data_IF_740720685874
#
_entry.id   IF_740720685874
#
_cell.length_a   1.000
_cell.length_b   1.000
_cell.length_c   1.000
_cell.angle_alpha   90.00
_cell.angle_beta   90.00
_cell.angle_gamma   90.00
#
_symmetry.space_group_name_H-M   'P 1'
#
loop_
_entity.id
_entity.type
_entity.pdbx_description
1 polymer ?
#
# COMPACT_ATOMS: atom_id res chain seq x y z
N UNK A 1 24.58 10.62 -4.65
CA UNK A 1 23.32 10.50 -3.81
C UNK A 1 22.84 12.52 -4.16
N UNK A 2 23.78 13.45 -4.38
CA UNK A 2 23.35 14.36 -4.45
C UNK A 2 22.11 14.82 -5.56
N UNK A 3 22.93 13.75 -7.01
CA UNK A 3 22.80 14.01 -8.31
C UNK A 3 21.28 13.60 -8.70
N UNK A 4 21.18 12.18 -8.07
CA UNK A 4 19.85 11.42 -8.00
C UNK A 4 18.37 12.14 -6.76
N UNK A 5 19.04 12.87 -5.80
CA UNK A 5 18.33 13.57 -5.12
C UNK A 5 17.85 15.16 -5.80
N UNK A 6 18.53 15.64 -6.60
CA UNK A 6 17.91 16.89 -7.47
C UNK A 6 17.04 16.04 -8.77
N UNK A 7 17.05 15.02 -9.26
CA UNK A 7 15.74 14.83 -10.19
C UNK A 7 14.76 14.43 -9.56
N UNK A 8 14.59 14.29 -8.15
CA UNK A 8 13.51 13.70 -7.30
C UNK A 8 13.03 15.41 -6.71
N UNK A 9 13.69 16.30 -7.10
CA UNK A 9 13.33 18.13 -6.72
C UNK A 9 12.52 18.46 -7.56
N UNK A 10 11.65 19.43 -7.55
CA UNK A 10 10.61 20.30 -8.73
C UNK A 10 10.63 21.69 -7.82
N UNK A 11 11.90 22.66 -8.26
CA UNK A 11 11.33 24.02 -7.53
C UNK A 11 11.05 25.06 -8.68
N UNK A 12 9.25 25.55 -7.97
CA UNK A 12 8.40 26.25 -9.20
C UNK A 12 8.31 27.42 -8.58
N UNK A 13 7.49 28.53 -8.95
CA UNK A 13 6.54 29.34 -8.45
C UNK A 13 5.23 29.49 -9.09
N UNK A 14 4.18 29.96 -8.42
CA UNK A 14 3.04 29.43 -8.61
C UNK A 14 2.37 31.11 -8.68
N UNK A 15 3.28 32.25 -8.43
CA UNK A 15 2.89 33.06 -8.62
C UNK A 15 2.53 33.85 -10.14
N UNK A 16 2.55 35.13 -10.10
CA UNK A 16 2.67 35.71 -11.44
C UNK A 16 3.60 36.56 -11.73
N UNK A 17 4.55 37.43 -10.72
CA UNK A 17 5.71 38.02 -10.40
C UNK A 17 6.77 36.54 -10.09
N UNK A 18 7.87 36.39 -10.72
CA UNK A 18 9.00 35.79 -10.62
C UNK A 18 9.99 36.47 -9.45
N UNK A 19 9.75 37.61 -9.07
CA UNK A 19 10.31 38.50 -8.54
C UNK A 19 10.21 37.95 -7.28
N UNK A 20 8.77 37.28 -7.03
CA UNK A 20 8.65 37.63 -5.59
C UNK A 20 8.23 35.84 -5.27
N UNK A 21 8.96 35.55 -3.76
CA UNK A 21 8.80 34.28 -3.06
C UNK A 21 7.86 33.59 -2.44
N UNK A 22 6.13 34.68 -2.28
CA UNK A 22 5.24 33.65 -1.65
C UNK A 22 4.81 32.73 -2.08
N UNK A 23 4.61 32.74 -3.57
CA UNK A 23 4.66 31.09 -4.05
C UNK A 23 5.12 30.52 -4.50
N UNK A 24 6.54 30.57 -3.92
CA UNK A 24 7.62 29.79 -4.69
C UNK A 24 7.53 28.14 -3.62
N UNK A 25 8.01 27.13 -4.47
CA UNK A 25 7.82 25.88 -3.63
C UNK A 25 8.63 25.06 -4.30
N UNK A 26 9.28 24.10 -3.03
CA UNK A 26 9.95 23.36 -3.62
C UNK A 26 9.45 21.55 -3.15
N UNK A 27 9.20 20.86 -4.06
CA UNK A 27 8.51 19.67 -3.76
C UNK A 27 8.94 18.40 -4.14
N UNK A 28 9.50 17.30 -3.39
CA UNK A 28 9.73 16.40 -3.71
C UNK A 28 8.80 15.28 -3.58
N UNK A 29 9.26 14.48 -5.27
CA UNK A 29 7.96 13.61 -6.23
C UNK A 29 9.06 12.47 -6.67
N UNK A 30 8.32 11.02 -5.60
CA UNK A 30 9.21 9.41 -6.29
C UNK A 30 7.73 9.05 -6.94
N UNK A 31 8.23 8.10 -7.60
CA UNK A 31 7.28 6.84 -8.43
C UNK A 31 7.80 5.69 -8.18
N UNK A 32 7.56 4.66 -7.13
CA UNK A 32 8.00 3.84 -7.13
C UNK A 32 7.44 2.44 -7.89
N UNK A 33 7.68 2.57 -9.13
CA UNK A 33 7.02 1.04 -10.31
C UNK A 33 7.25 -0.46 -9.36
N UNK A 34 6.45 -0.84 -9.48
CA UNK A 34 6.06 -2.28 -8.72
C UNK A 34 6.18 -2.34 -7.20
N UNK A 35 5.56 -1.27 -6.65
CA UNK A 35 5.11 -1.45 -4.85
C UNK A 35 3.96 -0.86 -4.33
N UNK A 36 3.00 -0.93 -6.00
CA UNK A 36 1.80 -0.70 -5.85
C UNK A 36 0.93 -2.19 -5.22
N UNK A 37 -0.29 -1.96 -4.70
CA UNK A 37 -0.62 -3.56 -3.90
C UNK A 37 -0.79 -4.52 -4.34
N UNK A 38 -1.06 -4.48 -5.49
CA UNK A 38 -1.67 -5.68 -6.77
C UNK A 38 0.14 -6.36 -7.11
N UNK A 39 0.67 -5.40 -7.94
CA UNK A 39 2.38 -5.68 -7.49
C UNK A 39 3.01 -5.91 -7.30
N UNK A 40 2.73 -5.98 -5.38
CA UNK A 40 3.51 -6.13 -4.62
C UNK A 40 2.96 -8.00 -4.17
N UNK A 41 1.65 -7.83 -4.04
CA UNK A 41 1.06 -9.61 -4.11
C UNK A 41 1.61 -10.15 -5.18
N UNK A 42 1.62 -9.96 -6.34
CA UNK A 42 2.47 -10.60 -7.38
C UNK A 42 4.21 -11.10 -7.32
N UNK A 43 4.65 -10.25 -6.88
CA UNK A 43 6.12 -10.25 -6.20
C UNK A 43 6.46 -11.30 -5.47
N UNK A 44 5.15 -11.07 -4.01
CA UNK A 44 5.30 -12.07 -3.10
C UNK A 44 4.80 -13.63 -3.22
N UNK A 45 4.04 -13.65 -4.47
CA UNK A 45 3.48 -15.15 -4.66
C UNK A 45 4.86 -15.70 -5.71
N UNK A 46 5.46 -14.84 -6.74
CA UNK A 46 6.62 -15.58 -7.21
C UNK A 46 7.49 -16.01 -6.14
N UNK A 47 7.92 -15.37 -4.78
CA UNK A 47 8.51 -15.93 -4.12
C UNK A 47 8.02 -16.76 -3.38
N UNK A 48 6.80 -16.46 -2.70
CA UNK A 48 6.16 -17.83 -2.20
C UNK A 48 6.37 -19.18 -3.12
N UNK A 49 6.24 -19.21 -4.41
CA UNK A 49 6.60 -20.25 -5.31
C UNK A 49 8.28 -20.52 -5.69
N UNK A 50 8.98 -19.59 -5.33
CA UNK A 50 10.54 -20.12 -6.10
C UNK A 50 10.97 -20.47 -5.01
N UNK A 51 10.90 -20.02 -3.47
CA UNK A 51 10.96 -20.61 -1.97
C UNK A 51 10.85 -22.35 -1.79
N UNK A 52 8.92 -22.83 -2.74
CA UNK A 52 8.92 -23.60 -2.22
C UNK A 52 9.62 -24.72 -3.60
N UNK A 53 9.79 -24.21 -4.56
CA UNK A 53 10.56 -25.11 -5.70
C UNK A 53 11.91 -25.64 -4.95
N UNK A 54 12.51 -24.77 -4.06
CA UNK A 54 13.91 -24.85 -3.79
C UNK A 54 13.21 -26.01 -2.22
N UNK A 55 12.60 -25.42 -1.72
CA UNK A 55 12.46 -26.82 -0.54
C UNK A 55 11.75 -27.99 -0.64
N UNK A 56 11.19 -27.89 -2.30
CA UNK A 56 10.57 -29.17 -2.40
C UNK A 56 11.76 -30.25 -2.78
N UNK A 57 12.98 -29.37 -3.16
CA UNK A 57 13.79 -30.07 -4.02
C UNK A 57 14.91 -30.89 -3.01
N UNK A 58 14.76 -29.85 -2.19
CA UNK A 58 16.15 -29.93 -0.50
C UNK A 58 15.51 -31.05 0.09
N UNK A 59 14.12 -30.82 0.54
CA UNK A 59 13.49 -31.28 1.94
C UNK A 59 12.39 -32.71 1.44
N UNK A 60 11.88 -32.84 0.36
CA UNK A 60 11.25 -33.93 -0.09
C UNK A 60 9.71 -32.88 0.88
N UNK A 61 9.41 -32.53 1.30
CA UNK A 61 8.27 -32.18 1.93
C UNK A 61 6.92 -31.34 0.28
N UNK A 62 5.96 -32.28 0.49
CA UNK A 62 4.85 -32.01 -0.48
C UNK A 62 3.68 -30.83 -0.23
N UNK A 63 3.95 -29.96 1.31
CA UNK A 63 2.92 -29.45 1.37
C UNK A 63 3.01 -28.18 -0.06
N UNK A 64 1.35 -28.05 -0.01
CA UNK A 64 0.73 -26.69 -1.06
C UNK A 64 0.90 -27.43 -2.61
N UNK A 65 1.31 -28.72 -2.69
CA UNK A 65 1.00 -29.41 -4.33
C UNK A 65 -0.35 -30.31 -3.94
N UNK A 66 -0.84 -30.66 -3.11
CA UNK A 66 -2.28 -30.86 -3.63
C UNK A 66 -3.52 -29.84 -2.70
N UNK A 67 -4.53 -30.10 -2.67
CA UNK A 67 -5.97 -29.33 -1.95
C UNK A 67 -5.98 -29.92 -0.79
N UNK A 68 -5.23 -31.34 -0.24
CA UNK A 68 -5.88 -31.58 0.90
C UNK A 68 -4.50 -31.37 1.56
N UNK A 69 -3.35 -30.59 1.42
CA UNK A 69 -2.13 -30.28 1.79
C UNK A 69 -1.86 -28.94 1.27
N UNK A 70 -2.60 -27.65 1.65
CA UNK A 70 -2.67 -26.65 1.32
C UNK A 70 -1.68 -25.85 1.79
N UNK A 71 -0.52 -24.77 1.02
CA UNK A 71 0.32 -23.99 2.21
C UNK A 71 -0.44 -22.80 2.35
N UNK A 72 -0.17 -22.54 3.74
CA UNK A 72 -0.81 -21.65 5.00
C UNK A 72 0.03 -20.20 4.63
N UNK A 73 -1.19 -19.59 3.75
CA UNK A 73 -0.77 -17.59 3.49
C UNK A 73 -1.73 -17.20 4.64
N UNK A 74 -0.39 -16.59 5.20
CA UNK A 74 -0.80 -15.50 6.88
C UNK A 74 -1.26 -14.27 6.05
N UNK A 75 -0.99 -13.88 4.53
CA UNK A 75 -1.77 -12.99 4.07
C UNK A 75 -3.33 -12.64 3.10
N UNK A 76 -3.88 -14.23 3.45
CA UNK A 76 -5.20 -14.49 2.54
C UNK A 76 -5.88 -14.36 4.67
N UNK A 77 -7.31 -14.25 4.16
CA UNK A 77 -8.17 -14.49 5.08
C UNK A 77 -8.21 -16.12 5.93
N UNK A 78 -8.71 -15.89 6.80
CA UNK A 78 -8.85 -17.31 7.28
C UNK A 78 -9.76 -18.04 7.11
N UNK A 79 -9.10 -19.30 6.38
CA UNK A 79 -9.62 -20.52 5.05
C UNK A 79 -10.10 -20.22 4.01
N UNK A 80 -9.73 -19.26 3.16
CA UNK A 80 -9.91 -18.44 2.33
C UNK A 80 -8.84 -19.42 1.20
N UNK A 81 -9.55 -19.97 -0.09
CA UNK A 81 -8.64 -20.75 -0.79
C UNK A 81 -7.97 -19.92 -1.81
N UNK A 82 -6.95 -20.57 -1.95
CA UNK A 82 -6.63 -19.56 -3.27
C UNK A 82 -5.70 -20.74 -4.51
N UNK A 83 -5.09 -20.25 -5.85
CA UNK A 83 -4.42 -21.06 -5.66
C UNK A 83 -3.29 -20.18 -7.41
N UNK A 84 -1.87 -20.69 -7.18
CA UNK A 84 -0.91 -19.94 -7.62
C UNK A 84 -0.54 -21.03 -8.62
N UNK A 85 -0.63 -20.31 -10.14
CA UNK A 85 -0.35 -21.29 -11.55
C UNK A 85 0.92 -20.58 -12.23
N UNK A 86 1.97 -20.88 -12.02
CA UNK A 86 3.50 -20.79 -13.03
C UNK A 86 4.26 -21.55 -13.48
N UNK A 87 4.44 -21.78 -14.87
CA UNK A 87 5.10 -22.91 -15.28
C UNK A 87 5.23 -24.09 -15.43
N UNK A 88 3.74 -24.40 -15.26
CA UNK A 88 3.20 -26.06 -14.77
C UNK A 88 3.10 -26.33 -13.23
N UNK A 89 3.64 -25.39 -12.19
CA UNK A 89 3.25 -25.66 -11.18
C UNK A 89 1.91 -24.82 -10.75
N UNK A 90 1.57 -25.59 -9.88
CA UNK A 90 0.26 -25.41 -8.82
C UNK A 90 0.32 -25.09 -7.56
N UNK A 91 0.49 -23.96 -6.46
CA UNK A 91 0.52 -24.25 -5.24
C UNK A 91 -0.67 -23.44 -4.75
N UNK A 92 -1.32 -24.82 -4.09
CA UNK A 92 -2.60 -24.53 -3.33
C UNK A 92 -2.25 -23.87 -2.38
N UNK A 93 -3.38 -22.87 -1.77
CA UNK A 93 -3.27 -21.75 -0.91
C UNK A 93 -4.20 -22.07 -0.22
N UNK A 94 -4.19 -22.21 1.55
CA UNK A 94 -4.93 -21.88 2.50
C UNK A 94 -4.94 -20.70 3.25
N UNK A 95 -5.76 -19.69 3.73
CA UNK A 95 -5.54 -18.48 4.30
C UNK A 95 -5.11 -18.69 5.76
N UNK A 96 -4.81 -18.62 6.51
CA UNK A 96 -4.34 -18.17 8.19
C UNK A 96 -4.85 -17.13 9.11
N UNK A 97 -5.10 -15.97 8.27
CA UNK A 97 -5.66 -14.78 8.63
C UNK A 97 -4.23 -13.84 9.58
N UNK A 98 -3.31 -14.33 9.44
CA UNK A 98 -2.40 -13.86 10.54
C UNK A 98 -1.84 -11.71 9.62
N UNK A 99 -2.45 -11.09 10.33
CA UNK A 99 -1.63 -9.62 9.92
C UNK A 99 -0.41 -8.86 10.30
N UNK A 100 0.05 -9.82 11.70
CA UNK A 100 1.40 -9.30 12.13
C UNK A 100 2.48 -10.64 10.99
N UNK A 101 2.37 -11.77 11.14
CA UNK A 101 3.08 -12.30 10.28
C UNK A 101 3.12 -12.36 8.67
N UNK A 102 2.16 -11.79 8.19
CA UNK A 102 2.09 -11.34 6.80
C UNK A 102 3.05 -10.43 6.89
N UNK A 103 2.42 -8.78 7.53
CA UNK A 103 3.62 -7.73 7.44
C UNK A 103 4.70 -8.42 7.80
N UNK A 104 5.48 -8.84 8.53
CA UNK A 104 7.08 -9.42 8.79
C UNK A 104 7.64 -9.73 7.18
N UNK A 105 6.63 -11.12 6.81
CA UNK A 105 6.73 -11.46 5.49
C UNK A 105 7.05 -10.89 4.50
N UNK A 106 6.20 -9.15 4.36
CA UNK A 106 6.35 -8.43 3.31
C UNK A 106 7.50 -7.13 3.34
N UNK A 107 7.50 -7.07 4.90
CA UNK A 107 9.00 -6.25 5.09
C UNK A 107 10.15 -6.44 4.16
N UNK A 108 10.93 -7.15 3.32
CA UNK A 108 11.78 -7.63 2.93
C UNK A 108 11.54 -7.06 1.37
N UNK A 109 9.98 -7.00 0.76
CA UNK A 109 9.76 -6.57 -0.11
C UNK A 109 9.66 -4.81 -0.22
N UNK A 110 10.00 -4.11 0.61
CA UNK A 110 10.06 -2.56 0.37
C UNK A 110 11.54 -2.61 0.00
N UNK A 111 12.24 -3.61 0.05
CA UNK A 111 13.93 -3.67 -0.13
C UNK A 111 14.27 -2.30 -0.36
N UNK A 112 14.28 -1.93 1.42
CA UNK A 112 15.13 -1.08 1.62
C UNK A 112 17.06 -1.23 2.38
N UNK A 113 17.24 -0.13 1.70
CA UNK A 113 18.66 -0.23 2.47
C UNK A 113 19.05 0.19 3.55
N UNK A 114 20.33 0.00 3.91
CA UNK A 114 20.99 0.67 5.35
C UNK A 114 21.15 2.32 5.46
N UNK A 115 20.79 3.33 3.82
CA UNK A 115 21.09 4.07 4.22
C UNK A 115 19.74 5.13 4.43
N UNK A 116 20.75 6.22 5.32
CA UNK A 116 19.42 6.95 6.66
C UNK A 116 18.97 7.93 6.19
N UNK A 117 19.05 8.35 4.44
CA UNK A 117 17.83 9.09 3.62
C UNK A 117 17.39 8.70 2.71
N UNK A 118 16.99 7.23 2.89
CA UNK A 118 16.35 6.17 2.26
C UNK A 118 14.71 5.52 2.28
N UNK A 119 14.31 5.04 1.45
CA UNK A 119 12.72 4.87 1.31
C UNK A 119 13.08 3.51 0.75
N UNK A 120 11.64 3.31 0.09
CA UNK A 120 11.27 1.97 -1.08
C UNK A 120 12.90 2.04 -2.11
N UNK A 121 13.24 0.84 -2.30
CA UNK A 121 14.19 0.46 -3.33
C UNK A 121 15.37 1.26 -3.16
N UNK A 122 15.55 1.75 -1.81
CA UNK A 122 17.07 2.77 -1.83
C UNK A 122 17.06 3.80 -2.44
N UNK A 123 15.48 4.20 -2.40
CA UNK A 123 15.65 5.88 -3.51
C UNK A 123 15.83 7.09 -2.32
N UNK A 124 16.32 7.96 -2.82
CA UNK A 124 15.87 9.17 -1.78
C UNK A 124 14.87 9.50 -1.26
N UNK A 125 14.86 9.71 0.09
CA UNK A 125 13.81 10.22 0.64
C UNK A 125 14.24 11.87 1.65
N UNK A 126 13.70 12.89 1.31
CA UNK A 126 14.12 13.94 2.39
C UNK A 126 13.29 13.54 3.68
N UNK A 127 14.23 14.16 4.87
CA UNK A 127 13.30 13.76 6.52
C UNK A 127 12.07 14.79 6.62
N UNK A 128 11.24 13.61 6.38
CA UNK A 128 9.66 14.32 6.38
C UNK A 128 9.41 15.20 7.58
N UNK A 129 8.74 16.52 7.45
CA UNK A 129 8.19 16.98 8.45
C UNK A 129 7.06 16.29 9.50
N UNK A 130 7.38 15.52 10.55
CA UNK A 130 6.06 14.85 11.35
C UNK A 130 5.62 15.82 12.00
N UNK A 131 5.79 16.59 12.03
CA UNK A 131 5.01 17.43 13.37
C UNK A 131 4.41 18.45 12.66
N UNK A 132 4.63 18.95 11.44
CA UNK A 132 4.23 20.23 10.93
C UNK A 132 3.41 19.70 9.93
N UNK A 133 3.73 18.64 9.25
CA UNK A 133 3.45 18.41 7.95
C UNK A 133 1.75 17.59 7.87
N UNK A 134 1.12 17.84 7.08
CA UNK A 134 -0.35 16.84 6.82
C UNK A 134 -0.38 15.96 5.52
N UNK A 135 -0.84 15.02 5.79
CA UNK A 135 -0.67 14.10 4.20
C UNK A 135 -2.10 13.80 4.02
N UNK A 136 -2.06 13.31 2.92
CA UNK A 136 -3.74 12.82 2.10
C UNK A 136 -3.20 11.45 1.71
N UNK A 137 -3.86 10.40 2.09
CA UNK A 137 -4.10 8.85 1.19
C UNK A 137 -5.10 8.41 0.79
N UNK A 138 -4.29 8.61 -0.73
CA UNK A 138 -5.70 7.89 -1.96
C UNK A 138 -5.10 6.78 -2.49
N UNK A 139 -6.16 6.43 -3.12
CA UNK A 139 -6.65 5.23 -3.34
C UNK A 139 -6.25 3.75 -2.16
N UNK A 140 -5.61 2.85 -2.55
CA UNK A 140 -5.32 2.03 -1.55
C UNK A 140 -5.26 2.00 -0.88
N UNK A 141 -4.88 3.70 -0.07
CA UNK A 141 -4.56 3.92 1.49
C UNK A 141 -6.47 4.43 2.05
N UNK A 142 -6.99 4.69 0.39
CA UNK A 142 -8.43 5.08 0.91
C UNK A 142 -9.09 3.53 0.89
N UNK A 143 -9.25 2.70 0.32
CA UNK A 143 -9.63 1.18 0.08
C UNK A 143 -9.42 0.21 0.82
N UNK A 144 -8.30 0.18 1.38
CA UNK A 144 -7.59 -0.34 2.63
C UNK A 144 -8.54 -0.28 3.61
N UNK A 145 -8.76 0.82 4.18
CA UNK A 145 -9.14 1.58 5.25
C UNK A 145 -11.10 1.87 5.32
N UNK A 146 -11.25 2.36 3.91
CA UNK A 146 -13.06 2.00 3.93
C UNK A 146 -13.80 0.98 3.52
N UNK A 147 -13.52 0.44 2.69
CA UNK A 147 -13.95 -0.77 1.74
C UNK A 147 -14.50 -1.70 2.48
N UNK A 148 -13.57 -2.05 3.37
CA UNK A 148 -13.99 -3.09 4.36
C UNK A 148 -13.82 -3.22 6.24
N UNK A 149 -13.32 -2.06 6.02
CA UNK A 149 -13.27 -1.68 7.72
C UNK A 149 -13.96 -0.38 8.50
N UNK A 150 -14.55 0.25 6.85
CA UNK A 150 -15.34 1.27 7.11
C UNK A 150 -14.48 2.21 8.36
N UNK A 151 -13.61 2.45 8.49
CA UNK A 151 -12.43 3.51 8.84
C UNK A 151 -11.74 4.51 7.70
N UNK A 152 -12.41 5.00 6.83
CA UNK A 152 -11.68 5.82 6.04
C UNK A 152 -11.69 7.51 7.03
N UNK A 153 -10.66 8.63 6.24
CA UNK A 153 -10.84 9.76 7.31
C UNK A 153 -9.34 9.90 7.77
N UNK A 154 -9.71 10.24 9.10
CA UNK A 154 -8.56 10.18 10.10
C UNK A 154 -7.70 8.90 10.33
N UNK A 155 -6.35 8.70 10.01
CA UNK A 155 -6.01 7.55 9.86
C UNK A 155 -5.40 7.20 11.74
N UNK A 156 -5.27 5.97 12.14
CA UNK A 156 -4.89 5.61 13.61
C UNK A 156 -4.35 4.43 13.36
N UNK A 157 -2.84 4.08 13.41
CA UNK A 157 -1.91 3.04 13.26
C UNK A 157 -3.04 1.81 14.13
N UNK A 158 -2.84 2.22 15.53
CA UNK A 158 -3.13 1.49 16.28
C UNK A 158 -4.87 0.53 15.86
N UNK A 159 -5.74 1.54 15.41
CA UNK A 159 -7.07 1.28 15.19
C UNK A 159 -7.32 0.80 13.90
N UNK A 160 -6.07 0.65 12.91
CA UNK A 160 -6.36 0.36 11.93
C UNK A 160 -5.45 -1.08 11.74
N UNK A 161 -4.15 -0.85 12.51
CA UNK A 161 -3.86 -2.25 12.54
C UNK A 161 -4.90 -3.35 13.42
N UNK A 162 -5.94 -2.90 14.59
CA UNK A 162 -6.62 -3.78 15.02
C UNK A 162 -7.52 -4.35 13.84
N UNK A 163 -8.37 -3.58 13.06
CA UNK A 163 -9.40 -3.61 12.47
C UNK A 163 -8.75 -4.78 11.34
N UNK A 164 -7.86 -4.55 10.69
CA UNK A 164 -6.88 -5.29 9.70
C UNK A 164 -7.06 -6.38 10.30
N UNK A 165 -6.91 -6.91 11.82
CA UNK A 165 -6.20 -8.28 12.35
C UNK A 165 -7.48 -9.18 12.60
N UNK A 166 -8.51 -8.10 13.00
CA UNK A 166 -9.81 -8.84 12.92
C UNK A 166 -10.21 -9.29 12.43
N UNK A 167 -10.15 -8.21 11.44
CA UNK A 167 -10.50 -8.81 9.47
C UNK A 167 -10.43 -9.73 8.89
N UNK A 168 -8.79 -10.11 9.25
CA UNK A 168 -7.94 -11.81 8.63
C UNK A 168 -8.39 -12.70 9.42
N UNK A 169 -8.24 -12.70 10.72
CA UNK A 169 -8.52 -14.14 11.55
C UNK A 169 -10.34 -14.23 11.65
N UNK A 170 -11.04 -13.55 10.71
CA UNK A 170 -12.45 -14.10 10.25
C UNK A 170 -12.41 -15.05 9.45
N UNK A 171 -13.54 -15.80 9.44
CA UNK A 171 -13.36 -16.86 8.73
C UNK A 171 -13.81 -16.46 7.13
N UNK A 172 -13.43 -17.23 5.91
CA UNK A 172 -14.00 -16.38 4.78
C UNK A 172 -15.16 -16.91 4.60
N UNK A 173 -15.81 -17.72 4.95
CA UNK A 173 -17.13 -17.97 4.87
C UNK A 173 -18.28 -17.23 5.36
N UNK A 174 -17.83 -16.49 6.74
CA UNK A 174 -18.41 -15.03 7.42
C UNK A 174 -17.96 -13.85 7.00
N UNK A 175 -16.64 -13.84 6.00
CA UNK A 175 -16.71 -12.70 5.53
C UNK A 175 -17.44 -12.45 4.15
N UNK A 176 -17.82 -13.55 3.59
CA UNK A 176 -18.54 -13.82 2.11
C UNK A 176 -20.18 -13.44 2.51
N UNK A 177 -20.50 -13.73 4.03
CA UNK A 177 -21.89 -13.87 4.19
C UNK A 177 -22.21 -12.36 4.57
N UNK A 178 -21.21 -12.09 4.99
CA UNK A 178 -21.29 -10.76 5.22
C UNK A 178 -21.47 -9.67 3.81
N UNK A 179 -20.85 -9.79 3.01
CA UNK A 179 -20.44 -9.36 1.61
C UNK A 179 -21.96 -9.66 1.28
N UNK A 180 -22.15 -10.72 0.79
CA UNK A 180 -23.94 -11.23 0.36
C UNK A 180 -24.91 -10.44 1.22
N UNK A 181 -25.04 -9.81 2.89
CA UNK A 181 -25.78 -9.19 3.11
C UNK A 181 -25.61 -7.15 2.94
N UNK A 182 -24.71 -7.32 2.18
CA UNK A 182 -24.15 -5.72 1.99
C UNK A 182 -23.76 -4.74 3.16
N UNK A 183 -22.58 -5.85 3.75
CA UNK A 183 -22.38 -4.88 4.96
C UNK A 183 -21.27 -3.57 4.81
N UNK A 184 -20.58 -4.02 3.55
CA UNK A 184 -19.48 -3.56 2.93
C UNK A 184 -19.49 -2.27 2.19
N UNK A 185 -18.60 -1.46 1.86
CA UNK A 185 -18.83 -0.51 0.75
C UNK A 185 -19.16 -0.88 -0.23
N UNK A 186 -20.53 0.02 -1.19
CA UNK A 186 -20.60 -0.70 -2.34
C UNK A 186 -19.80 -0.96 -3.33
N UNK A 187 -19.11 -0.21 -3.64
CA UNK A 187 -17.42 -0.47 -4.70
C UNK A 187 -16.56 -1.99 -4.46
N UNK A 188 -17.41 -2.04 -2.86
CA UNK A 188 -15.86 -3.11 -3.03
C UNK A 188 -16.40 -4.77 -3.38
N UNK A 189 -15.62 -5.53 -4.34
CA UNK A 189 -15.84 -6.48 -5.07
C UNK A 189 -15.03 -8.00 -3.93
N UNK A 190 -15.43 -8.92 -4.67
CA UNK A 190 -14.75 -10.26 -3.78
C UNK A 190 -13.38 -10.04 -3.89
N UNK A 191 -12.53 -9.52 -5.14
CA UNK A 191 -11.11 -9.03 -5.31
C UNK A 191 -10.57 -8.36 -3.59
N UNK A 192 -10.91 -7.13 -3.36
CA UNK A 192 -11.12 -6.78 -2.28
C UNK A 192 -11.60 -7.47 -1.30
N UNK A 193 -12.59 -7.81 -1.02
CA UNK A 193 -12.41 -8.93 0.34
C UNK A 193 -11.45 -9.92 -0.07
N UNK A 194 -10.89 -10.44 -0.74
CA UNK A 194 -9.89 -11.43 -0.82
C UNK A 194 -8.74 -11.45 -0.46
N UNK A 195 -8.35 -10.08 -1.08
CA UNK A 195 -6.79 -9.57 -0.62
C UNK A 195 -6.43 -8.29 0.44
N UNK A 196 -8.06 -8.03 0.78
CA UNK A 196 -7.94 -6.75 1.80
C UNK A 196 -6.65 -7.18 3.08
N UNK A 197 -6.59 -8.38 3.57
CA UNK A 197 -5.20 -8.71 4.26
C UNK A 197 -4.08 -8.38 3.42
N UNK A 198 -3.50 -9.10 2.29
CA UNK A 198 -2.45 -8.44 1.99
C UNK A 198 -2.55 -7.14 1.67
N UNK A 199 -2.94 -6.21 1.47
CA UNK A 199 -2.98 -4.70 0.78
C UNK A 199 -3.12 -3.93 1.83
N UNK A 200 -3.91 -4.52 3.30
CA UNK A 200 -3.92 -3.43 4.74
C UNK A 200 -2.12 -3.91 5.13
N UNK A 201 -1.57 -4.86 5.43
CA UNK A 201 -0.73 -5.20 5.40
C UNK A 201 0.84 -4.53 4.60
N UNK A 202 0.69 -4.54 3.48
CA UNK A 202 1.21 -4.20 3.14
C UNK A 202 0.95 -2.34 2.95
N UNK A 203 0.33 -1.64 2.86
CA UNK A 203 -0.10 -0.60 2.87
C UNK A 203 0.50 0.10 4.61
N UNK A 204 0.41 -0.81 5.52
CA UNK A 204 1.13 -0.53 6.79
C UNK A 204 2.63 -0.23 6.47
N UNK A 205 3.20 -1.15 6.38
CA UNK A 205 4.43 -1.65 6.03
C UNK A 205 5.04 -0.30 4.98
N UNK A 206 4.58 0.31 4.29
CA UNK A 206 4.85 0.88 2.88
C UNK A 206 4.90 2.22 3.49
N UNK A 207 3.70 2.82 4.62
CA UNK A 207 4.02 3.90 5.01
C UNK A 207 4.79 3.94 6.38
N UNK A 208 4.95 3.29 6.80
CA UNK A 208 5.43 2.89 8.12
C UNK A 208 7.01 2.99 8.80
N UNK A 209 7.41 1.81 7.88
CA UNK A 209 8.70 1.24 7.03
C UNK A 209 9.18 1.52 6.05
N UNK A 210 8.32 1.73 5.14
CA UNK A 210 9.30 2.26 3.73
C UNK A 210 9.29 4.02 3.61
N UNK A 211 8.24 4.58 4.29
CA UNK A 211 8.90 6.20 4.32
C UNK A 211 8.50 6.28 5.61
N UNK A 212 8.60 5.57 6.20
CA UNK A 212 9.74 5.86 7.85
C UNK A 212 8.21 6.70 8.48
N UNK A 213 6.69 7.28 8.32
CA UNK A 213 6.13 7.83 9.31
C UNK A 213 6.01 6.68 10.28
N UNK A 214 6.15 7.39 11.53
CA UNK A 214 5.96 6.90 12.96
C UNK A 214 4.47 6.64 12.96
N UNK A 215 4.00 5.44 13.60
CA UNK A 215 3.22 4.79 13.99
C UNK A 215 1.84 5.66 15.40
N UNK A 216 2.80 6.94 15.80
CA UNK A 216 1.84 7.64 16.40
C UNK A 216 1.25 9.15 15.34
N UNK A 217 1.96 9.14 14.14
CA UNK A 217 1.34 9.98 13.58
C UNK A 217 -0.20 10.27 13.38
N UNK A 218 -0.49 11.27 13.52
CA UNK A 218 -2.09 11.11 13.41
C UNK A 218 -2.67 12.33 12.35
N UNK A 219 -1.64 12.80 11.79
CA UNK A 219 -2.27 13.73 10.66
C UNK A 219 -2.18 13.30 8.97
N UNK A 220 -2.35 11.74 8.97
CA UNK A 220 -2.79 11.57 7.54
C UNK A 220 -3.96 11.27 7.47
N UNK A 221 -4.71 11.78 6.71
CA UNK A 221 -6.25 11.03 6.32
C UNK A 221 -6.33 10.73 4.78
N UNK A 222 -7.15 9.86 5.03
CA UNK A 222 -7.56 8.64 3.42
C UNK A 222 -8.57 9.24 2.72
N UNK A 223 -8.33 9.56 1.78
CA UNK A 223 -9.80 9.97 1.34
C UNK A 223 -10.13 9.29 -0.31
N UNK A 224 -11.19 9.33 -0.61
CA UNK A 224 -11.28 9.06 -2.16
C UNK A 224 -11.19 10.98 -3.14
N UNK A 225 -11.88 11.89 -2.26
CA UNK A 225 -12.18 13.03 -2.78
C UNK A 225 -11.98 13.55 -1.52
N UNK A 226 -11.71 15.32 -2.64
CA UNK A 226 -11.34 16.38 -1.45
C UNK A 226 -12.47 17.41 -1.62
N UNK A 227 -13.46 17.67 -0.82
CA UNK A 227 -14.73 18.55 -1.05
C UNK A 227 -15.64 18.40 -2.28
N UNK A 228 -15.59 16.61 -1.87
CA UNK A 228 -16.63 16.15 -2.83
C UNK A 228 -16.18 15.98 -4.22
N UNK A 229 -14.85 16.33 -4.68
CA UNK A 229 -14.57 16.09 -5.80
C UNK A 229 -13.45 15.40 -5.90
N UNK A 230 -13.43 14.89 -7.17
CA UNK A 230 -11.90 14.09 -7.40
C UNK A 230 -10.54 14.93 -7.76
N UNK A 231 -9.60 14.43 -6.99
CA UNK A 231 -8.67 15.19 -7.05
C UNK A 231 -7.81 15.30 -8.67
N UNK A 232 -7.80 16.45 -9.33
CA UNK A 232 -7.68 16.57 -10.76
C UNK A 232 -6.67 17.27 -10.75
N UNK A 233 -5.31 16.22 -11.40
CA UNK A 233 -3.92 16.68 -11.43
C UNK A 233 -3.71 17.78 -12.92
N UNK A 234 -4.65 17.29 -13.39
CA UNK A 234 -4.75 18.38 -14.95
C UNK A 234 -5.19 19.74 -14.48
N UNK A 235 -5.88 20.09 -13.21
CA UNK A 235 -6.36 21.54 -12.53
C UNK A 235 -4.73 22.20 -12.57
N UNK A 236 -3.91 21.70 -11.87
CA UNK A 236 -2.65 21.83 -11.19
C UNK A 236 -1.76 21.90 -12.06
N UNK A 237 -2.08 21.38 -13.83
CA UNK A 237 -1.65 21.62 -14.73
C UNK A 237 -1.81 23.16 -15.62
N UNK A 238 -3.10 23.14 -15.58
CA UNK A 238 -3.80 24.36 -15.98
C UNK A 238 -3.42 25.98 -15.45
N UNK A 239 -3.35 25.70 -14.18
CA UNK A 239 -2.84 26.79 -13.15
C UNK A 239 -1.69 27.15 -13.23
N UNK A 240 -0.76 26.37 -13.55
CA UNK A 240 0.88 26.25 -13.40
C UNK A 240 0.90 27.20 -14.93
N UNK A 241 0.31 26.54 -15.86
CA UNK A 241 0.81 27.05 -17.44
C UNK A 241 0.10 28.14 -17.32
N UNK A 242 -1.12 28.73 -16.94
CA UNK A 242 -1.93 29.77 -16.82
C UNK A 242 -1.36 31.30 -15.96
N UNK A 243 -0.34 30.93 -15.41
CA UNK A 243 0.09 31.74 -13.77
C UNK A 243 0.31 33.40 -14.14
N UNK A 244 0.61 33.24 -15.30
CA UNK A 244 1.29 35.06 -15.75
C UNK A 244 -0.13 35.54 -16.13
N UNK A 245 -1.34 35.04 -16.74
CA UNK A 245 -2.50 35.69 -17.07
C UNK A 245 -2.80 36.55 -15.97
N UNK A 246 -2.36 37.01 -14.87
CA UNK A 246 -2.80 38.15 -13.91
C UNK A 246 -1.80 39.24 -13.91
N UNK A 247 -0.68 39.02 -14.65
CA UNK A 247 0.07 40.46 -15.23
C UNK A 247 -0.35 40.97 -16.45
N UNK A 248 -1.74 40.82 -17.12
CA UNK A 248 -2.09 41.37 -18.10
C UNK A 248 -3.15 42.41 -17.25
#
# INVERSE_FOLDING_TARGET
QEEVAKDLLAEFNLGCDGQHSEHGYRLYVATFLGFGGNAARQRYEDRLLSGRLLRSRLLGRQVGLSPDSPFPDPCLPLDARDELRRRGLTLHLRGAGDFQLCRELLRPLLNRTNGTRSSLNGVFQPPPRFHDGQFYGFSEFYYCTEDVLRMGGDYSAAKFARAAQEYCATEWSVLRERFERGLYAPHADLHRLKFQCFKSAWMFEVFHRGFSFPESYGSLRTALQVYDKEVQWTLGAILYRTRFLPLR
#
